data_IF_781175992029
#
_entry.id   IF_781175992029
#
_cell.length_a   1.000
_cell.length_b   1.000
_cell.length_c   1.000
_cell.angle_alpha   90.00
_cell.angle_beta   90.00
_cell.angle_gamma   90.00
#
_symmetry.space_group_name_H-M   'P 1'
#
loop_
_entity.id
_entity.type
_entity.pdbx_description
1 polymer ?
#
# COMPACT_ATOMS: atom_id res chain seq x y z
N UNK A 1 -12.11 17.11 20.11
CA UNK A 1 -11.44 17.99 19.29
C UNK A 1 -9.85 17.87 19.50
N UNK A 2 -9.19 18.92 18.39
CA UNK A 2 -7.70 18.26 17.91
C UNK A 2 -7.06 18.71 18.59
N UNK A 3 -5.68 18.62 18.56
CA UNK A 3 -4.42 19.56 19.07
C UNK A 3 -3.25 19.21 18.54
N UNK A 4 -2.53 19.91 18.14
CA UNK A 4 -1.00 20.04 17.45
C UNK A 4 0.10 19.45 18.90
N UNK A 5 1.16 18.26 18.53
CA UNK A 5 2.04 18.44 19.33
C UNK A 5 2.88 19.14 19.40
N UNK A 6 3.38 19.92 20.31
CA UNK A 6 4.60 20.66 20.12
C UNK A 6 5.88 20.23 19.67
N UNK A 7 6.80 20.29 19.66
CA UNK A 7 8.08 20.00 18.82
C UNK A 7 8.73 19.23 20.08
N UNK A 8 9.16 19.87 20.95
CA UNK A 8 9.63 19.76 22.48
C UNK A 8 8.80 18.52 23.08
N UNK A 9 7.98 18.44 22.74
CA UNK A 9 7.39 16.56 23.55
C UNK A 9 7.10 15.55 22.56
N UNK A 10 7.31 15.82 21.35
CA UNK A 10 7.73 14.57 20.55
C UNK A 10 8.71 13.95 20.45
N UNK A 11 9.70 14.05 21.38
CA UNK A 11 11.21 13.55 20.93
C UNK A 11 11.17 12.66 22.57
N UNK A 12 9.83 12.17 23.60
CA UNK A 12 9.17 11.62 24.83
C UNK A 12 8.26 10.64 24.31
N UNK A 13 7.69 10.85 22.99
CA UNK A 13 6.72 10.21 22.09
C UNK A 13 6.68 8.57 21.80
N UNK A 14 6.45 7.43 22.24
CA UNK A 14 6.06 6.55 21.40
C UNK A 14 4.92 6.48 20.72
N UNK A 15 5.05 6.20 19.23
CA UNK A 15 4.59 6.48 18.03
C UNK A 15 4.55 5.09 17.52
N UNK A 16 3.44 4.88 17.26
CA UNK A 16 2.67 3.31 16.67
C UNK A 16 1.52 3.65 15.75
N UNK A 17 1.13 2.66 15.00
CA UNK A 17 0.21 2.61 13.94
C UNK A 17 -0.86 2.06 14.78
N UNK A 18 -2.08 2.77 15.13
CA UNK A 18 -3.62 2.38 15.60
C UNK A 18 -4.08 0.84 15.11
N UNK A 19 -4.43 0.06 16.16
CA UNK A 19 -5.13 -1.59 16.18
C UNK A 19 -6.04 -1.28 14.59
N UNK A 20 -6.89 -0.69 14.60
CA UNK A 20 -8.29 -0.01 13.51
C UNK A 20 -7.63 0.28 12.13
N UNK A 21 -6.07 1.01 12.37
CA UNK A 21 -5.51 1.79 10.81
C UNK A 21 -4.73 0.69 10.33
N UNK A 22 -4.09 -0.48 11.32
CA UNK A 22 -3.61 -1.37 10.67
C UNK A 22 -3.40 -2.00 9.85
N UNK A 23 -4.77 -2.10 9.00
CA UNK A 23 -5.13 -2.95 7.68
C UNK A 23 -4.77 -2.07 6.68
N UNK A 24 -5.24 -1.19 6.79
CA UNK A 24 -4.63 0.33 5.70
C UNK A 24 -3.61 0.44 5.51
N UNK A 25 -2.88 0.63 6.89
CA UNK A 25 -1.27 0.75 6.91
C UNK A 25 -0.19 -0.34 6.05
N UNK A 26 -0.95 -1.99 6.40
CA UNK A 26 -0.19 -2.73 5.66
C UNK A 26 -0.24 -2.80 4.37
N UNK A 27 -2.12 -2.67 4.19
CA UNK A 27 -2.13 -2.80 2.88
C UNK A 27 -1.31 -1.72 1.77
N UNK A 28 -0.98 -0.33 2.68
CA UNK A 28 -0.11 0.78 1.89
C UNK A 28 1.05 0.40 1.89
N UNK A 29 1.88 -0.35 2.54
CA UNK A 29 3.36 -0.61 2.47
C UNK A 29 3.40 -1.94 1.80
N UNK A 30 2.41 -2.59 1.20
CA UNK A 30 1.98 -3.92 0.69
C UNK A 30 2.44 -3.78 -0.96
N UNK A 31 1.58 -2.46 -1.60
CA UNK A 31 1.96 -2.09 -2.86
C UNK A 31 3.37 -1.65 -3.44
N UNK A 32 4.50 -3.12 -3.32
CA UNK A 32 5.48 -2.91 -3.98
C UNK A 32 5.66 -2.39 -5.41
N UNK A 33 4.32 -2.81 -6.02
CA UNK A 33 4.35 -2.08 -7.72
C UNK A 33 4.29 -0.58 -8.00
N UNK A 34 3.92 -0.18 -6.68
CA UNK A 34 3.62 1.20 -6.54
C UNK A 34 5.12 2.40 -6.45
N UNK A 35 5.56 1.61 -6.14
CA UNK A 35 6.95 2.24 -5.28
C UNK A 35 7.63 1.30 -4.71
N UNK A 36 9.39 1.19 -5.60
CA UNK A 36 10.42 0.28 -5.27
C UNK A 36 11.56 1.52 -4.24
N UNK A 37 10.50 1.33 -2.82
CA UNK A 37 11.88 1.67 -1.94
C UNK A 37 13.28 1.46 -1.76
N UNK A 38 13.21 0.90 -2.27
CA UNK A 38 15.08 0.51 -2.35
C UNK A 38 15.60 1.09 -3.39
N UNK A 39 14.87 1.77 -4.71
CA UNK A 39 15.88 2.37 -5.28
C UNK A 39 16.60 3.61 -4.32
N UNK A 40 15.98 3.93 -3.11
CA UNK A 40 16.26 5.49 -2.50
C UNK A 40 17.29 5.12 -1.32
N UNK A 41 17.90 6.07 -1.09
CA UNK A 41 18.51 5.89 0.36
C UNK A 41 17.94 6.12 1.58
N UNK A 42 17.72 5.78 2.75
CA UNK A 42 17.44 5.73 3.48
C UNK A 42 17.21 7.14 4.62
N UNK A 43 18.68 8.36 3.56
CA UNK A 43 18.70 9.61 3.97
C UNK A 43 17.17 10.24 3.41
N UNK A 44 17.28 9.79 2.32
CA UNK A 44 16.50 10.63 0.84
C UNK A 44 14.96 10.50 1.28
N UNK A 45 14.47 9.04 2.22
CA UNK A 45 13.23 8.30 2.37
C UNK A 45 13.29 9.20 3.44
N UNK A 46 14.13 9.30 4.64
CA UNK A 46 13.42 10.10 5.82
C UNK A 46 13.50 11.94 5.73
N UNK A 47 14.00 12.65 4.60
CA UNK A 47 13.89 13.78 3.96
C UNK A 47 12.54 14.35 3.43
N UNK A 48 12.30 12.72 2.81
CA UNK A 48 10.92 13.41 1.95
C UNK A 48 10.02 13.14 2.87
N UNK A 49 10.08 12.43 4.16
CA UNK A 49 9.06 12.31 5.39
C UNK A 49 9.17 13.39 6.11
N UNK A 50 10.27 14.66 6.25
CA UNK A 50 10.02 15.37 6.97
C UNK A 50 9.07 16.31 6.66
N UNK A 51 8.61 17.01 7.90
CA UNK A 51 7.44 18.29 7.71
C UNK A 51 5.96 17.75 7.11
N UNK A 52 5.91 16.34 6.73
CA UNK A 52 4.71 15.38 6.81
C UNK A 52 3.96 15.35 8.06
N UNK A 53 2.65 15.76 7.72
CA UNK A 53 1.55 15.55 8.51
C UNK A 53 1.05 14.61 8.98
N UNK A 54 0.89 14.21 10.14
CA UNK A 54 0.49 12.54 10.88
C UNK A 54 -0.94 13.02 11.62
N UNK A 55 -1.81 12.10 11.49
CA UNK A 55 -3.08 12.62 12.33
C UNK A 55 -3.10 11.09 13.44
N UNK A 56 -3.47 11.73 14.48
CA UNK A 56 -3.36 10.80 15.79
C UNK A 56 -4.44 10.59 16.96
N UNK A 57 -4.18 9.65 17.65
CA UNK A 57 -5.31 9.64 18.42
C UNK A 57 -4.43 9.34 20.17
N UNK A 58 -4.50 10.25 21.04
CA UNK A 58 -3.79 9.48 22.16
C UNK A 58 -4.34 8.54 23.23
N UNK A 59 -3.86 7.72 23.38
CA UNK A 59 -3.10 6.54 24.12
C UNK A 59 -3.30 6.93 25.59
N UNK A 60 -2.27 7.76 25.90
CA UNK A 60 -1.70 8.10 27.00
C UNK A 60 -0.71 8.68 26.51
N UNK A 61 -0.13 10.03 27.84
CA UNK A 61 0.17 10.96 27.98
C UNK A 61 1.69 11.18 27.25
N UNK A 62 2.74 9.65 27.37
CA UNK A 62 3.84 9.26 26.38
C UNK A 62 3.04 8.38 25.05
N UNK A 63 2.39 8.53 24.67
CA UNK A 63 1.85 7.51 23.71
C UNK A 63 0.89 7.80 22.58
N UNK A 64 1.01 8.19 21.16
CA UNK A 64 0.21 8.43 20.04
C UNK A 64 0.31 7.69 19.29
N UNK A 65 -1.31 7.22 18.68
CA UNK A 65 -1.38 6.05 17.70
C UNK A 65 -1.61 6.77 16.28
N UNK A 66 -1.14 6.24 15.41
CA UNK A 66 -1.58 7.32 13.97
C UNK A 66 -2.45 6.39 13.48
N UNK A 67 -3.15 7.11 12.89
CA UNK A 67 -4.15 6.72 11.45
C UNK A 67 -3.41 7.15 10.57
N UNK A 68 -3.36 8.39 10.18
CA UNK A 68 -3.37 8.91 8.53
C UNK A 68 -1.74 9.71 8.51
N UNK A 69 -1.73 10.14 7.63
CA UNK A 69 -0.27 10.45 7.12
C UNK A 69 0.99 9.36 7.31
N UNK A 70 0.44 8.21 6.74
CA UNK A 70 1.36 6.93 6.81
C UNK A 70 1.55 6.47 5.17
N UNK A 71 0.35 7.22 5.02
CA UNK A 71 -0.06 6.94 3.36
C UNK A 71 1.17 7.60 2.14
N UNK A 72 2.06 8.63 3.15
CA UNK A 72 2.92 9.36 1.94
C UNK A 72 4.25 8.54 1.83
N UNK A 73 4.84 8.58 0.37
CA UNK A 73 5.47 8.20 -0.37
C UNK A 73 7.28 8.12 1.18
N UNK A 74 7.31 6.84 1.18
CA UNK A 74 8.80 6.64 2.09
C UNK A 74 8.61 6.52 3.14
N UNK A 75 7.21 6.65 3.65
CA UNK A 75 7.02 6.80 5.25
C UNK A 75 7.02 4.91 5.69
N UNK A 76 8.06 5.26 6.94
CA UNK A 76 8.75 3.86 7.86
C UNK A 76 8.44 4.27 8.78
N UNK A 77 7.70 3.63 9.95
CA UNK A 77 7.85 3.83 11.79
C UNK A 77 8.94 3.94 12.33
N UNK A 78 10.10 3.46 11.99
CA UNK A 78 11.39 2.87 12.76
C UNK A 78 12.11 4.05 11.83
N UNK A 79 12.08 4.43 10.48
CA UNK A 79 13.30 5.84 9.97
C UNK A 79 12.73 6.99 9.89
N UNK A 80 11.24 7.34 9.98
CA UNK A 80 10.88 8.36 9.93
C UNK A 80 11.32 9.14 11.43
N UNK A 81 11.91 10.79 11.29
CA UNK A 81 12.13 11.35 12.36
C UNK A 81 10.47 12.24 12.99
N UNK A 82 10.21 11.76 13.57
CA UNK A 82 8.89 12.43 13.89
C UNK A 82 8.63 13.71 14.61
N UNK A 83 10.42 14.24 14.92
CA UNK A 83 10.29 15.33 15.54
C UNK A 83 10.13 16.57 14.76
N UNK A 84 10.12 16.33 13.21
CA UNK A 84 10.25 16.96 12.60
C UNK A 84 8.71 17.22 11.60
N UNK A 85 8.13 15.61 12.05
CA UNK A 85 6.26 15.85 11.20
C UNK A 85 6.08 16.50 12.27
N UNK A 86 4.87 17.42 11.51
CA UNK A 86 3.25 17.63 12.04
C UNK A 86 2.56 17.01 12.78
N UNK A 87 2.39 16.35 14.19
CA UNK A 87 1.55 15.48 14.78
C UNK A 87 -0.07 16.43 15.46
N UNK A 88 -1.25 16.05 14.46
CA UNK A 88 -2.09 16.73 15.09
C UNK A 88 -2.97 15.30 15.83
N UNK A 89 -3.28 15.80 16.95
CA UNK A 89 -3.61 14.72 17.74
C UNK A 89 -5.36 14.80 18.07
N UNK A 90 -6.47 14.01 17.63
CA UNK A 90 -7.44 14.26 17.81
C UNK A 90 -8.04 13.40 18.58
N UNK A 91 -9.20 13.88 19.54
CA UNK A 91 -9.88 13.43 20.18
C UNK A 91 -11.07 12.62 20.33
N UNK A 92 -11.59 12.06 20.54
CA UNK A 92 -13.35 11.52 20.73
C UNK A 92 -13.49 10.73 19.53
N UNK A 93 -12.49 9.96 18.97
CA UNK A 93 -12.53 9.42 17.14
C UNK A 93 -12.97 7.76 17.94
N UNK A 94 -13.87 7.19 17.04
CA UNK A 94 -14.13 5.72 17.41
C UNK A 94 -13.56 5.21 16.69
N UNK A 95 -13.20 3.72 17.05
CA UNK A 95 -12.48 2.85 16.22
C UNK A 95 -13.14 2.58 14.57
N UNK A 96 -14.40 3.00 14.20
CA UNK A 96 -14.75 3.16 13.06
C UNK A 96 -14.49 4.33 12.16
N UNK A 97 -14.65 5.46 12.99
CA UNK A 97 -14.33 6.62 11.90
C UNK A 97 -12.26 6.70 11.56
N UNK A 98 -11.88 6.25 12.63
CA UNK A 98 -10.02 6.12 12.63
C UNK A 98 -9.98 4.90 11.30
N UNK A 99 -10.99 3.49 11.24
CA UNK A 99 -10.92 2.53 10.34
C UNK A 99 -11.20 3.46 8.84
N UNK A 100 -12.16 3.87 9.06
CA UNK A 100 -12.61 4.61 7.97
C UNK A 100 -11.64 5.33 7.09
N UNK A 101 -11.59 6.45 8.39
CA UNK A 101 -10.30 7.67 7.15
C UNK A 101 -8.63 7.45 7.25
N UNK A 102 -8.76 5.87 7.74
CA UNK A 102 -7.39 5.23 7.40
C UNK A 102 -7.78 4.70 5.95
N UNK A 103 -8.72 4.14 5.61
CA UNK A 103 -9.05 4.09 4.62
C UNK A 103 -9.35 4.83 3.35
N UNK A 104 -9.87 5.80 3.38
CA UNK A 104 -10.00 6.62 2.78
C UNK A 104 -8.78 7.30 2.31
N UNK A 105 -8.00 7.78 3.18
CA UNK A 105 -6.68 8.45 2.93
C UNK A 105 -5.56 7.84 2.18
N UNK A 106 -5.42 6.21 2.50
CA UNK A 106 -4.45 5.79 1.53
C UNK A 106 -5.49 5.36 -0.15
N UNK A 107 -7.00 5.13 0.02
CA UNK A 107 -7.81 5.03 -1.29
C UNK A 107 -7.04 6.47 -2.13
N UNK A 108 -7.38 7.72 -1.46
CA UNK A 108 -7.18 8.58 -2.76
C UNK A 108 -5.75 9.14 -2.55
N UNK A 109 -4.31 9.00 -1.76
CA UNK A 109 -3.45 8.58 -2.27
C UNK A 109 -2.55 7.85 -3.40
N UNK A 110 -3.75 6.66 -2.89
CA UNK A 110 -2.79 5.37 -4.04
C UNK A 110 -3.72 6.06 -5.64
N UNK A 111 -5.19 6.32 -5.84
CA UNK A 111 -5.81 7.45 -6.97
C UNK A 111 -5.29 8.06 -7.62
N UNK A 112 -4.50 8.69 -7.07
CA UNK A 112 -3.97 10.15 -7.09
C UNK A 112 -2.31 9.89 -7.82
N UNK A 113 -1.89 8.26 -7.74
CA UNK A 113 -0.66 8.10 -7.79
C UNK A 113 -0.36 6.64 -8.80
N UNK A 114 -1.51 6.51 -8.99
CA UNK A 114 -1.74 4.97 -10.40
C UNK A 114 -1.20 5.22 -11.27
N UNK A 115 -0.06 4.28 -11.91
CA UNK A 115 0.17 4.13 -12.94
C UNK A 115 -0.96 3.44 -13.98
N UNK A 116 -0.99 3.96 -15.18
CA UNK A 116 -2.00 2.90 -15.96
C UNK A 116 -1.74 1.41 -16.02
N UNK A 117 -0.40 1.05 -16.03
CA UNK A 117 0.19 -0.72 -16.05
C UNK A 117 -0.23 -1.53 -14.65
N UNK A 118 -0.72 -0.01 -13.73
CA UNK A 118 -1.12 -1.44 -12.28
C UNK A 118 -2.56 -1.24 -11.81
N UNK A 119 -3.20 -0.45 -12.94
CA UNK A 119 -4.84 -0.50 -12.33
C UNK A 119 -6.02 -1.23 -11.89
N UNK A 120 -5.08 -2.89 -12.63
CA UNK A 120 -6.02 -3.68 -12.85
C UNK A 120 -5.45 -4.65 -10.84
N UNK A 121 -4.21 -4.70 -11.02
CA UNK A 121 -3.85 -5.02 -9.76
C UNK A 121 -3.88 -4.53 -8.84
N UNK A 122 -4.16 -2.92 -8.40
CA UNK A 122 -4.82 -2.12 -7.75
C UNK A 122 -6.37 -2.68 -7.39
N UNK A 123 -7.24 -3.00 -8.35
CA UNK A 123 -8.63 -3.25 -8.05
C UNK A 123 -8.72 -4.57 -6.99
N UNK A 124 -7.92 -5.59 -7.66
CA UNK A 124 -7.66 -7.22 -7.18
C UNK A 124 -7.54 -7.01 -5.45
N UNK A 125 -6.57 -6.04 -5.13
CA UNK A 125 -5.94 -5.96 -4.20
C UNK A 125 -7.08 -5.00 -3.41
N UNK A 126 -7.55 -4.06 -3.32
CA UNK A 126 -8.32 -3.60 -2.78
C UNK A 126 -9.39 -4.42 -2.38
N UNK A 127 -10.32 -4.46 -3.59
CA UNK A 127 -11.29 -5.75 -3.30
C UNK A 127 -10.34 -6.81 -2.26
N UNK A 128 -9.62 -7.76 -2.10
CA UNK A 128 -9.27 -8.58 -1.61
C UNK A 128 -9.07 -8.25 0.44
N UNK A 129 -8.33 -7.18 0.11
CA UNK A 129 -8.33 -6.12 1.88
C UNK A 129 -9.06 -5.23 2.28
N UNK A 130 -9.58 -4.16 1.50
CA UNK A 130 -10.67 -3.18 1.70
C UNK A 130 -11.69 -3.86 2.74
N UNK A 131 -12.31 -3.38 3.64
CA UNK A 131 -13.10 -3.31 4.66
C UNK A 131 -14.69 -2.98 3.44
N UNK A 132 -15.66 -4.18 3.50
CA UNK A 132 -16.67 -3.86 2.68
C UNK A 132 -17.62 -2.68 2.61
N UNK A 133 -17.37 -1.80 4.31
CA UNK A 133 -18.17 -0.61 4.21
C UNK A 133 -17.53 0.48 2.79
N UNK A 134 -15.99 0.08 2.77
CA UNK A 134 -15.05 1.05 2.63
C UNK A 134 -15.42 1.11 0.82
N UNK A 135 -15.36 -0.49 0.10
CA UNK A 135 -15.73 -0.52 -1.02
C UNK A 135 -16.69 -0.54 -1.16
N UNK A 136 -18.25 -0.60 -0.56
CA UNK A 136 -19.65 -0.20 -0.61
C UNK A 136 -19.58 1.42 -1.03
N UNK A 137 -18.79 2.19 -0.12
CA UNK A 137 -18.88 3.57 -0.08
C UNK A 137 -17.88 4.14 -1.71
N UNK A 138 -17.10 3.67 -2.48
CA UNK A 138 -16.60 3.82 -3.11
C UNK A 138 -17.59 3.14 -4.75
N UNK A 139 -17.69 2.23 -4.49
CA UNK A 139 -18.25 1.42 -5.54
C UNK A 139 -19.69 1.42 -5.59
N UNK A 140 -20.39 1.50 -4.65
CA UNK A 140 -21.80 1.41 -4.46
C UNK A 140 -22.12 -0.03 -4.53
N UNK A 141 -21.26 -1.05 -4.20
CA UNK A 141 -21.37 -2.46 -4.44
C UNK A 141 -20.58 -2.91 -3.54
N UNK A 142 -20.84 -4.14 -3.68
CA UNK A 142 -19.69 -4.85 -2.48
C UNK A 142 -17.96 -5.54 -3.57
N UNK A 143 -18.12 -4.91 -4.29
CA UNK A 143 -16.79 -4.90 -5.08
C UNK A 143 -16.64 -3.96 -5.97
N UNK A 144 -15.41 -3.64 -6.48
CA UNK A 144 -15.01 -2.48 -7.71
C UNK A 144 -14.91 -3.43 -8.64
N UNK A 145 -15.67 -3.52 -9.42
CA UNK A 145 -15.80 -4.40 -11.12
C UNK A 145 -14.82 -3.74 -12.08
N UNK A 146 -14.25 -4.52 -13.10
CA UNK A 146 -13.78 -3.73 -14.27
C UNK A 146 -14.58 -2.65 -15.00
N UNK A 147 -15.72 -3.06 -15.28
CA UNK A 147 -16.38 -1.53 -16.04
C UNK A 147 -16.38 -0.06 -15.40
N UNK A 148 -16.71 -0.54 -13.77
CA UNK A 148 -16.68 0.55 -12.38
C UNK A 148 -15.31 1.34 -12.52
N UNK A 149 -14.53 0.18 -13.01
CA UNK A 149 -12.70 1.01 -12.28
C UNK A 149 -12.18 1.46 -14.16
N UNK A 150 -12.99 1.40 -14.80
CA UNK A 150 -12.56 1.83 -16.39
C UNK A 150 -13.52 3.23 -16.28
N UNK A 151 -14.56 3.06 -15.96
CA UNK A 151 -15.12 4.66 -15.41
C UNK A 151 -14.14 6.02 -14.77
N UNK A 152 -13.50 5.13 -13.94
CA UNK A 152 -12.76 5.83 -12.57
C UNK A 152 -11.32 6.19 -13.56
N UNK A 153 -11.29 5.31 -14.28
CA UNK A 153 -9.61 5.68 -15.20
C UNK A 153 -9.42 5.71 -16.32
N UNK A 154 -8.60 6.25 -16.90
CA UNK A 154 -8.08 6.21 -18.80
C UNK A 154 -8.17 4.78 -19.31
N UNK A 155 -8.34 3.86 -18.69
CA UNK A 155 -8.57 2.82 -19.07
C UNK A 155 -9.57 1.69 -19.99
N UNK A 156 -10.08 1.34 -20.93
CA UNK A 156 -10.55 0.62 -21.28
C UNK A 156 -10.89 -0.78 -19.93
N UNK A 157 -12.12 -1.53 -20.80
CA UNK A 157 -12.54 -2.59 -19.55
C UNK A 157 -11.66 -3.38 -20.42
N UNK A 158 -11.16 -3.93 -21.89
CA UNK A 158 -10.20 -4.46 -22.50
C UNK A 158 -8.72 -4.59 -22.03
N UNK A 159 -8.26 -2.99 -21.67
CA UNK A 159 -7.08 -2.72 -21.30
C UNK A 159 -6.90 -3.17 -19.91
N UNK A 160 -7.73 -3.32 -18.89
CA UNK A 160 -8.25 -4.30 -17.34
C UNK A 160 -7.76 -5.61 -17.78
N UNK A 161 -8.99 -6.10 -18.62
CA UNK A 161 -8.24 -7.49 -19.04
C UNK A 161 -7.12 -7.95 -19.53
N UNK A 162 -6.30 -7.54 -20.17
CA UNK A 162 -4.98 -7.15 -20.50
C UNK A 162 -3.90 -7.49 -18.95
N UNK A 163 -4.44 -6.35 -18.38
CA UNK A 163 -2.90 -6.36 -17.74
C UNK A 163 -3.26 -7.73 -16.89
N UNK A 164 -4.88 -8.13 -16.35
CA UNK A 164 -4.98 -9.58 -15.61
C UNK A 164 -4.55 -10.89 -15.90
N UNK A 165 -4.83 -10.55 -17.58
CA UNK A 165 -3.94 -11.62 -18.37
C UNK A 165 -2.33 -12.02 -18.50
N UNK A 166 -1.44 -10.83 -18.64
CA UNK A 166 -0.26 -11.02 -18.12
C UNK A 166 0.12 -11.01 -16.46
N UNK A 167 -0.37 -10.80 -15.78
CA UNK A 167 0.09 -11.13 -14.50
C UNK A 167 -0.60 -12.52 -14.46
N UNK A 168 -1.33 -13.33 -14.99
CA UNK A 168 -1.15 -14.33 -14.83
C UNK A 168 -0.58 -15.14 -15.55
N UNK A 169 -0.23 -14.69 -16.50
CA UNK A 169 1.40 -15.27 -17.16
C UNK A 169 2.35 -15.01 -16.62
N UNK A 170 2.61 -14.36 -15.72
CA UNK A 170 4.14 -13.87 -15.15
C UNK A 170 4.30 -14.61 -13.77
N UNK A 171 2.85 -15.34 -12.98
CA UNK A 171 2.78 -16.23 -12.23
C UNK A 171 2.82 -17.10 -11.95
N UNK A 172 2.90 -17.88 -13.42
CA UNK A 172 2.68 -19.04 -13.40
C UNK A 172 4.28 -19.58 -13.66
N UNK A 173 4.88 -20.44 -12.55
CA UNK A 173 6.27 -20.94 -12.67
C UNK A 173 6.94 -21.71 -14.24
N UNK A 174 7.16 -20.60 -15.00
CA UNK A 174 8.10 -21.73 -16.12
C UNK A 174 8.79 -23.17 -15.16
N UNK A 175 7.93 -24.03 -15.97
CA UNK A 175 8.98 -25.69 -15.38
C UNK A 175 10.27 -25.23 -16.03
N UNK A 176 10.71 -24.81 -14.60
CA UNK A 176 12.54 -25.08 -14.98
C UNK A 176 12.65 -26.54 -14.76
N UNK A 177 12.89 -26.54 -15.70
CA UNK A 177 13.48 -28.13 -15.79
C UNK A 177 15.01 -28.15 -15.43
N UNK A 178 14.88 -29.12 -14.53
CA UNK A 178 15.99 -29.78 -13.62
C UNK A 178 17.05 -29.02 -14.43
N UNK A 179 18.16 -29.05 -13.97
CA UNK A 179 19.68 -29.04 -14.78
C UNK A 179 19.65 -30.78 -15.15
N UNK A 180 19.25 -31.81 -14.34
CA UNK A 180 19.46 -33.18 -14.58
C UNK A 180 18.41 -33.46 -16.06
N UNK A 181 17.16 -32.83 -15.90
CA UNK A 181 16.37 -32.91 -17.34
C UNK A 181 16.95 -32.22 -18.69
N UNK A 182 17.51 -31.28 -17.72
CA UNK A 182 18.45 -30.46 -19.69
C UNK A 182 19.55 -31.25 -19.90
N UNK A 183 20.20 -31.65 -18.96
CA UNK A 183 21.44 -32.65 -19.49
C UNK A 183 20.55 -34.01 -20.15
N UNK A 184 19.42 -34.86 -19.94
CA UNK A 184 19.02 -35.86 -20.31
C UNK A 184 18.47 -35.69 -21.64
N UNK A 185 18.05 -34.53 -21.94
CA UNK A 185 17.84 -34.46 -23.24
C UNK A 185 18.88 -34.06 -24.36
N UNK A 186 19.63 -33.14 -23.90
CA UNK A 186 21.25 -33.25 -24.42
C UNK A 186 21.69 -34.58 -25.23
N UNK A 187 21.40 -35.34 -24.58
CA UNK A 187 22.25 -36.35 -23.92
C UNK A 187 21.15 -37.78 -25.39
N UNK A 188 20.13 -37.12 -25.34
CA UNK A 188 19.12 -37.93 -26.08
C UNK A 188 19.22 -37.85 -27.58
N UNK A 189 19.37 -36.11 -27.70
CA UNK A 189 19.41 -35.56 -28.92
C UNK A 189 21.01 -35.81 -29.74
N UNK A 190 22.12 -36.09 -28.89
CA UNK A 190 23.13 -36.70 -29.75
C UNK A 190 22.91 -37.74 -30.20
N UNK A 191 22.54 -38.62 -29.56
CA UNK A 191 22.37 -40.46 -29.72
C UNK A 191 21.57 -40.30 -30.90
N UNK A 192 20.98 -39.42 -31.50
CA UNK A 192 19.85 -39.81 -33.04
C UNK A 192 21.11 -38.90 -34.05
N UNK A 193 21.84 -38.29 -33.55
CA UNK A 193 22.73 -37.60 -35.02
C UNK A 193 24.11 -39.00 -35.33
N UNK A 194 23.97 -40.28 -34.52
CA UNK A 194 25.06 -40.94 -34.49
C UNK A 194 24.97 -42.44 -35.43
#
# INVERSE_FOLDING_TARGET
MAKIIPERDKKKLSINVHPAAKAAFDFFNGQAFLFDKTLFSIDALRTLNQYSTLHAVEQNKSRVLLFSGFEFFGFDLSNTDFSKCTIIVHRDLTEEDIRFQAWINVTRTLLSSLQPQHIESFRRHFNQSAPNEIVQFMSNKNKISQPQLAKWTSLSRSGLARQKSREASISKPQPQLSIFEKLLKESTDESERS
#
